data_IF_025192535154
#
_entry.id   IF_025192535154
#
_cell.length_a   1.000
_cell.length_b   1.000
_cell.length_c   1.000
_cell.angle_alpha   90.00
_cell.angle_beta   90.00
_cell.angle_gamma   90.00
#
_symmetry.space_group_name_H-M   'P 1'
#
loop_
_entity.id
_entity.type
_entity.pdbx_description
1 polymer ?
#
# COMPACT_ATOMS: atom_id res chain seq x y z
N UNK A 1 32.67 15.81 81.08
CA UNK A 1 33.47 15.83 79.87
C UNK A 1 32.50 15.51 78.61
N UNK A 2 32.18 16.58 77.45
CA UNK A 2 31.79 16.16 76.03
C UNK A 2 30.97 15.41 75.76
N UNK A 3 29.92 15.69 75.31
CA UNK A 3 29.40 16.99 74.10
C UNK A 3 28.90 16.50 72.79
N UNK A 4 28.10 16.67 72.21
CA UNK A 4 27.32 16.39 71.04
C UNK A 4 25.92 16.21 70.71
N UNK A 5 25.24 16.15 70.85
CA UNK A 5 24.46 16.80 69.40
C UNK A 5 24.39 15.74 68.09
N UNK A 6 23.18 15.80 67.35
CA UNK A 6 22.58 16.50 67.11
C UNK A 6 21.84 16.57 65.78
N UNK A 7 20.88 15.96 65.31
CA UNK A 7 20.77 16.26 63.90
C UNK A 7 18.77 15.30 63.29
N UNK A 8 18.12 16.33 62.97
CA UNK A 8 16.67 16.11 62.53
C UNK A 8 16.37 15.91 61.50
N UNK A 9 16.74 14.70 60.77
CA UNK A 9 16.50 14.52 58.96
C UNK A 9 14.94 14.13 58.47
N UNK A 10 14.07 15.04 58.16
CA UNK A 10 12.67 15.08 57.28
C UNK A 10 13.27 14.65 56.24
N UNK A 11 12.77 13.31 55.72
CA UNK A 11 12.80 12.91 54.69
C UNK A 11 11.32 13.39 54.10
N UNK A 12 11.21 14.15 52.71
CA UNK A 12 10.15 14.37 52.18
C UNK A 12 9.63 13.60 51.64
N UNK A 13 8.44 13.41 51.38
CA UNK A 13 7.91 12.18 50.34
C UNK A 13 7.95 12.70 48.63
N UNK A 14 8.74 12.01 47.58
CA UNK A 14 9.00 12.49 46.51
C UNK A 14 7.03 12.24 46.01
N UNK A 15 6.34 13.46 45.94
CA UNK A 15 5.04 13.27 45.22
C UNK A 15 5.55 13.06 43.81
N UNK A 16 5.56 11.62 43.45
CA UNK A 16 6.18 11.55 41.73
C UNK A 16 4.25 11.60 41.40
N UNK A 17 3.91 13.02 41.01
CA UNK A 17 2.99 13.12 39.92
C UNK A 17 3.15 12.82 38.59
N UNK A 18 2.41 11.18 38.52
CA UNK A 18 2.10 10.56 37.50
C UNK A 18 1.32 11.49 36.66
N UNK A 19 1.05 12.45 35.63
CA UNK A 19 0.45 12.89 35.14
C UNK A 19 -0.16 11.77 34.07
N UNK A 20 -0.69 10.79 34.34
CA UNK A 20 -1.55 10.08 33.82
C UNK A 20 -2.30 11.01 32.48
N UNK A 21 -2.04 11.62 31.48
CA UNK A 21 -2.29 12.13 30.49
C UNK A 21 -3.72 10.83 29.85
N UNK A 22 -4.36 10.62 30.11
CA UNK A 22 -5.15 10.11 29.53
C UNK A 22 -5.71 11.14 28.08
N UNK A 23 -4.98 11.09 27.12
CA UNK A 23 -5.81 11.57 26.05
C UNK A 23 -6.84 10.82 25.37
N UNK A 24 -8.00 11.52 26.19
CA UNK A 24 -9.24 11.31 25.63
C UNK A 24 -8.97 11.48 24.37
N UNK A 25 -9.37 10.63 23.47
CA UNK A 25 -9.27 10.57 21.72
C UNK A 25 -10.42 11.94 21.58
N UNK A 26 -10.26 12.89 21.53
CA UNK A 26 -11.30 13.68 21.38
C UNK A 26 -11.47 13.42 20.15
N UNK A 27 -12.29 13.06 19.82
CA UNK A 27 -13.46 12.85 18.88
C UNK A 27 -13.58 14.12 18.18
N UNK A 28 -13.18 14.72 17.23
CA UNK A 28 -13.07 15.33 16.31
C UNK A 28 -14.38 15.00 15.40
N UNK A 29 -15.41 15.54 15.82
CA UNK A 29 -16.69 14.95 15.03
C UNK A 29 -16.47 16.12 13.72
N UNK A 30 -15.57 14.93 12.90
CA UNK A 30 -15.93 15.79 11.26
C UNK A 30 -17.37 15.35 11.20
N UNK A 31 -17.54 16.89 10.62
CA UNK A 31 -18.77 17.32 9.82
C UNK A 31 -18.91 15.95 8.63
N UNK A 32 -20.12 15.28 8.52
CA UNK A 32 -19.73 14.03 7.30
C UNK A 32 -19.02 14.58 6.31
N UNK A 33 -18.45 13.30 6.18
CA UNK A 33 -16.99 13.51 5.02
C UNK A 33 -17.61 14.20 3.71
N UNK A 34 -17.22 14.87 3.06
CA UNK A 34 -18.14 15.39 1.48
C UNK A 34 -17.90 15.08 0.74
N UNK A 35 -18.86 15.14 0.00
CA UNK A 35 -19.18 14.30 -1.18
C UNK A 35 -18.59 14.96 -2.60
N UNK A 36 -17.75 14.85 -3.02
CA UNK A 36 -16.50 15.41 -4.14
C UNK A 36 -16.14 13.73 -4.87
N UNK A 37 -16.13 14.75 -6.28
CA UNK A 37 -15.82 13.63 -7.25
C UNK A 37 -14.04 13.43 -7.75
N UNK A 38 -14.05 13.04 -7.91
CA UNK A 38 -12.27 12.74 -8.63
C UNK A 38 -11.61 13.57 -9.12
N UNK A 39 -10.67 14.54 -8.95
CA UNK A 39 -9.95 15.59 -9.46
C UNK A 39 -9.56 15.17 -11.10
N UNK A 40 -10.18 16.44 -12.09
CA UNK A 40 -10.16 15.72 -13.74
C UNK A 40 -8.92 15.75 -13.83
N UNK A 41 -7.73 16.06 -12.97
CA UNK A 41 -6.67 15.80 -13.39
C UNK A 41 -5.62 14.92 -12.47
N UNK A 42 -4.30 14.60 -13.30
CA UNK A 42 -3.23 13.02 -12.42
C UNK A 42 -2.60 14.19 -11.37
N UNK A 43 -2.09 13.10 -10.73
CA UNK A 43 -1.64 13.13 -8.98
C UNK A 43 -0.47 14.08 -9.67
N UNK A 44 -0.62 15.32 -8.78
CA UNK A 44 0.51 16.74 -9.28
C UNK A 44 2.24 16.15 -9.52
N UNK A 45 2.64 16.27 -10.10
CA UNK A 45 4.29 15.82 -10.60
C UNK A 45 5.54 15.40 -9.12
N UNK A 46 5.65 16.84 -8.63
CA UNK A 46 6.27 16.67 -7.17
C UNK A 46 6.03 15.46 -5.94
N UNK A 47 4.64 15.96 -6.08
CA UNK A 47 3.94 14.47 -5.32
C UNK A 47 4.16 13.27 -5.65
N UNK A 48 3.82 12.46 -7.23
CA UNK A 48 4.57 11.56 -7.94
C UNK A 48 5.79 11.44 -7.97
N UNK A 49 6.86 12.24 -7.86
CA UNK A 49 8.09 12.26 -7.96
C UNK A 49 8.81 11.70 -6.68
N UNK A 50 8.04 12.60 -5.84
CA UNK A 50 8.62 12.04 -4.07
C UNK A 50 7.52 10.85 -3.83
N UNK A 51 7.26 10.37 -4.34
CA UNK A 51 6.56 8.99 -3.82
C UNK A 51 7.54 7.86 -4.86
N UNK A 52 7.72 8.16 -5.97
CA UNK A 52 8.84 7.42 -7.05
C UNK A 52 10.37 7.35 -6.56
N UNK A 53 10.48 8.17 -6.07
CA UNK A 53 12.09 8.81 -5.36
C UNK A 53 12.18 7.54 -4.10
N UNK A 54 10.80 7.68 -3.23
CA UNK A 54 10.83 6.62 -1.98
C UNK A 54 10.37 5.31 -1.70
N UNK A 55 10.18 5.10 -2.81
CA UNK A 55 9.68 3.97 -3.36
C UNK A 55 11.28 3.19 -4.26
N UNK A 56 11.98 3.63 -4.36
CA UNK A 56 13.72 3.42 -4.46
C UNK A 56 13.37 3.31 -6.70
N UNK A 57 12.49 4.16 -6.89
CA UNK A 57 12.27 3.77 -8.34
C UNK A 57 13.60 4.65 -8.77
N UNK A 58 13.94 4.21 -10.61
CA UNK A 58 15.04 5.40 -11.38
C UNK A 58 14.82 4.59 -12.45
N UNK A 59 15.33 5.62 -13.69
CA UNK A 59 15.50 4.66 -15.17
C UNK A 59 16.53 3.77 -15.36
N UNK A 60 16.81 3.46 -14.15
CA UNK A 60 18.01 2.25 -14.42
C UNK A 60 16.89 0.85 -13.37
N UNK A 61 16.24 1.39 -12.45
CA UNK A 61 15.61 0.32 -11.14
C UNK A 61 15.20 -0.62 -11.06
N UNK A 62 15.09 -1.81 -10.75
CA UNK A 62 15.00 -3.39 -11.07
C UNK A 62 14.03 -3.41 -9.77
N UNK A 63 13.68 -4.79 -10.11
CA UNK A 63 13.21 -5.86 -8.95
C UNK A 63 13.73 -5.89 -7.96
N UNK A 64 13.25 -5.77 -6.87
CA UNK A 64 14.68 -6.30 -5.44
C UNK A 64 14.13 -6.46 -4.14
N UNK A 65 14.18 -7.07 -3.51
CA UNK A 65 13.60 -7.53 -2.00
C UNK A 65 13.66 -6.46 -1.08
N UNK A 66 14.49 -5.61 -1.20
CA UNK A 66 14.73 -4.48 -0.30
C UNK A 66 13.30 -3.93 0.38
N UNK A 67 13.33 -3.50 1.99
CA UNK A 67 12.34 -2.50 2.62
C UNK A 67 12.45 -1.36 1.57
N UNK A 68 10.93 -0.59 1.75
CA UNK A 68 11.09 0.77 1.00
C UNK A 68 10.42 1.06 2.30
N UNK A 69 10.43 2.54 2.50
CA UNK A 69 9.74 3.23 3.88
C UNK A 69 9.71 4.86 3.08
N UNK A 70 8.43 5.48 3.74
CA UNK A 70 8.18 6.81 3.52
C UNK A 70 8.97 7.70 4.34
N UNK A 71 9.19 8.84 4.01
CA UNK A 71 9.77 9.80 5.12
C UNK A 71 8.19 9.99 5.48
N UNK A 72 8.48 10.28 7.00
CA UNK A 72 7.55 10.50 8.04
C UNK A 72 7.27 12.06 7.34
N UNK A 73 8.35 13.07 7.06
CA UNK A 73 7.96 14.33 6.94
C UNK A 73 7.12 14.46 5.68
N UNK A 74 6.68 13.64 4.57
CA UNK A 74 6.37 13.26 3.42
C UNK A 74 4.73 12.87 3.86
N UNK A 75 4.74 12.28 4.61
CA UNK A 75 3.20 11.93 4.81
C UNK A 75 2.74 12.71 5.50
N UNK A 76 3.45 13.50 6.64
CA UNK A 76 2.90 14.46 7.09
C UNK A 76 2.01 15.57 6.26
N UNK A 77 3.11 16.15 5.09
CA UNK A 77 2.66 16.73 3.63
C UNK A 77 1.11 16.86 3.40
N UNK A 78 0.95 15.37 3.69
CA UNK A 78 0.14 14.79 2.63
C UNK A 78 -1.42 14.98 3.88
N UNK A 79 -1.05 14.84 4.76
CA UNK A 79 -2.35 14.65 5.64
C UNK A 79 -2.42 15.65 6.07
N UNK A 80 -1.45 17.02 6.17
CA UNK A 80 -2.24 18.15 6.57
C UNK A 80 -2.86 18.94 5.69
N UNK A 81 -2.29 18.64 4.38
CA UNK A 81 -2.94 18.88 2.99
C UNK A 81 -4.40 18.99 2.84
N UNK A 82 -4.93 17.79 3.41
CA UNK A 82 -6.40 16.97 3.75
C UNK A 82 -7.00 17.72 4.65
N UNK A 83 -6.30 17.40 5.81
CA UNK A 83 -6.90 18.34 7.20
C UNK A 83 -6.91 19.81 7.32
N UNK A 84 -5.98 20.21 6.41
CA UNK A 84 -5.98 21.93 5.98
C UNK A 84 -7.34 22.41 5.37
N UNK A 85 -7.92 21.21 4.05
CA UNK A 85 -8.90 21.48 3.12
C UNK A 85 -9.51 19.91 2.52
N UNK A 86 -10.83 19.73 3.67
CA UNK A 86 -10.76 17.88 3.88
C UNK A 86 -11.91 18.03 1.98
N UNK A 87 -12.32 18.90 1.51
CA UNK A 87 -13.82 18.96 0.56
C UNK A 87 -12.16 19.50 -0.55
N UNK A 88 -11.32 19.40 -0.80
CA UNK A 88 -10.30 19.85 -1.61
C UNK A 88 -9.89 18.14 -2.42
N UNK A 89 -10.34 18.12 -3.50
CA UNK A 89 -10.27 16.41 -4.52
C UNK A 89 -9.12 16.33 -4.45
N UNK A 90 -8.04 17.06 -4.98
CA UNK A 90 -6.84 16.75 -4.82
C UNK A 90 -6.17 16.26 -3.71
N UNK A 91 -6.56 16.99 -2.68
CA UNK A 91 -6.39 16.14 -1.31
C UNK A 91 -6.61 14.72 -0.97
N UNK A 92 -7.62 15.09 -1.42
CA UNK A 92 -8.46 13.74 -0.74
C UNK A 92 -7.65 12.36 -1.84
N UNK A 93 -7.73 12.93 -3.14
CA UNK A 93 -7.00 11.77 -4.16
C UNK A 93 -5.20 11.83 -3.55
N UNK A 94 -4.62 12.40 -3.11
CA UNK A 94 -3.17 12.82 -2.72
C UNK A 94 -2.97 11.90 -1.36
N UNK A 95 -4.02 11.61 -0.18
CA UNK A 95 -3.99 10.64 0.38
C UNK A 95 -4.08 9.26 0.38
N UNK A 96 -4.77 9.21 -0.89
CA UNK A 96 -4.64 7.80 -1.06
C UNK A 96 -3.51 7.18 -1.25
N UNK A 97 -2.31 7.75 -1.64
CA UNK A 97 -0.58 7.25 -1.86
C UNK A 97 0.02 6.72 -0.39
N UNK A 98 -0.74 7.30 0.35
CA UNK A 98 -0.82 6.62 2.12
C UNK A 98 -1.20 5.36 2.07
N UNK A 99 -2.60 5.45 2.08
CA UNK A 99 -3.10 3.84 1.95
C UNK A 99 -2.07 2.85 0.74
N UNK A 100 -1.74 3.59 -0.75
CA UNK A 100 -1.13 2.51 -1.34
C UNK A 100 0.41 2.07 -0.42
N UNK A 101 1.41 3.12 0.00
CA UNK A 101 2.21 2.55 0.19
C UNK A 101 2.01 2.05 1.78
N UNK A 102 1.62 2.37 2.78
CA UNK A 102 1.77 1.48 3.91
C UNK A 102 0.45 0.71 4.04
N UNK A 103 -0.53 0.66 3.40
CA UNK A 103 -1.62 -0.77 3.37
C UNK A 103 -1.68 -1.60 2.16
N UNK A 104 -1.31 -1.29 0.57
CA UNK A 104 -1.05 -2.21 -0.07
C UNK A 104 0.10 -2.92 -0.38
N UNK A 105 1.55 -1.51 -0.47
CA UNK A 105 2.65 -2.10 -0.51
C UNK A 105 3.08 -2.55 0.89
N UNK A 106 2.72 -2.68 1.46
CA UNK A 106 3.11 -2.60 3.27
C UNK A 106 4.70 -1.83 3.09
N UNK A 107 5.10 -1.23 2.99
CA UNK A 107 5.99 0.24 2.79
C UNK A 107 6.52 0.59 4.25
N UNK A 108 6.97 0.90 4.98
CA UNK A 108 7.39 1.69 6.44
C UNK A 108 7.55 2.85 6.79
N UNK A 109 7.71 3.73 7.68
CA UNK A 109 8.07 5.04 7.75
C UNK A 109 9.26 5.00 8.30
N UNK A 110 9.88 6.08 7.94
CA UNK A 110 11.26 6.44 8.50
C UNK A 110 11.28 8.24 9.08
N UNK A 111 11.90 9.13 9.80
CA UNK A 111 12.16 8.17 11.11
C UNK A 111 11.25 7.53 11.70
N UNK A 112 11.29 6.78 12.70
CA UNK A 112 10.41 5.92 13.26
C UNK A 112 10.24 6.45 14.62
N UNK A 113 10.86 7.41 14.87
CA UNK A 113 11.12 8.51 16.50
C UNK A 113 9.77 9.23 16.37
N UNK A 114 9.31 9.24 17.87
CA UNK A 114 8.12 10.01 17.62
C UNK A 114 6.74 9.70 16.74
N UNK A 115 6.63 8.29 16.10
CA UNK A 115 5.80 7.55 15.57
C UNK A 115 5.07 7.04 16.26
N UNK A 116 3.65 6.44 16.62
CA UNK A 116 2.74 5.46 18.00
C UNK A 116 3.31 4.52 17.48
N UNK A 117 2.93 3.58 18.38
CA UNK A 117 3.28 2.53 18.22
C UNK A 117 3.13 1.68 16.44
N UNK A 118 3.72 0.95 15.99
CA UNK A 118 3.81 0.30 15.04
C UNK A 118 2.85 -1.18 15.24
N UNK A 119 1.73 -0.84 14.69
CA UNK A 119 0.60 -2.05 14.84
C UNK A 119 1.44 -3.04 14.22
N UNK A 120 2.22 -3.35 13.17
CA UNK A 120 2.95 -4.74 12.55
C UNK A 120 4.27 -4.74 13.58
N UNK A 121 4.46 -4.53 14.58
CA UNK A 121 5.36 -4.60 15.55
C UNK A 121 7.00 -4.91 15.16
N UNK A 122 6.94 -3.99 13.50
CA UNK A 122 8.34 -3.84 12.85
C UNK A 122 9.49 -2.48 13.30
N UNK A 123 8.93 -1.80 13.96
CA UNK A 123 9.21 -0.54 14.29
C UNK A 123 9.55 0.24 13.07
N UNK A 124 8.30 0.20 12.49
CA UNK A 124 8.38 1.08 10.96
C UNK A 124 8.46 0.47 9.75
N UNK A 125 9.61 -0.42 9.81
CA UNK A 125 10.37 -1.19 9.00
C UNK A 125 9.23 -1.70 7.93
N UNK A 126 9.44 -1.83 6.43
CA UNK A 126 9.13 -2.06 5.20
C UNK A 126 8.91 -3.48 5.53
N UNK A 127 8.21 -4.35 4.71
CA UNK A 127 8.42 -5.78 4.24
C UNK A 127 9.85 -5.98 3.57
N UNK A 128 10.12 -6.92 3.69
CA UNK A 128 11.66 -7.57 3.19
C UNK A 128 11.40 -8.54 2.10
N UNK A 129 11.76 -9.09 0.86
CA UNK A 129 11.32 -10.25 -0.04
C UNK A 129 10.44 -10.87 -0.79
N UNK A 130 9.76 -11.33 -0.53
CA UNK A 130 8.69 -12.04 -1.32
C UNK A 130 7.12 -11.20 -1.06
N UNK A 131 7.27 -11.05 0.11
CA UNK A 131 5.76 -10.44 0.96
C UNK A 131 6.13 -8.44 0.48
N UNK A 132 5.10 -8.28 0.22
CA UNK A 132 5.05 -6.72 0.16
C UNK A 132 5.06 -6.31 -1.39
N UNK A 133 4.68 -4.87 -1.91
CA UNK A 133 5.03 -4.18 -3.19
C UNK A 133 6.21 -3.28 -3.11
N UNK A 134 6.51 -3.43 -4.45
CA UNK A 134 7.48 -2.18 -5.24
C UNK A 134 6.95 -1.78 -6.60
N UNK A 135 7.46 -0.70 -6.88
CA UNK A 135 7.63 -0.14 -8.01
C UNK A 135 7.82 -0.52 -9.20
N UNK A 136 8.78 -0.99 -8.69
CA UNK A 136 9.51 -2.65 -9.70
C UNK A 136 9.20 -3.65 -9.54
N UNK A 137 7.90 -3.65 -9.38
CA UNK A 137 7.58 -5.70 -9.28
C UNK A 137 7.04 -6.02 -10.54
N UNK A 138 7.79 -7.04 -10.63
CA UNK A 138 7.63 -7.97 -12.14
C UNK A 138 8.02 -9.20 -11.96
N UNK A 139 8.26 -9.92 -11.03
CA UNK A 139 8.59 -11.28 -10.95
C UNK A 139 8.47 -12.23 -10.39
N UNK A 140 6.73 -11.52 -9.10
CA UNK A 140 5.91 -12.43 -8.11
C UNK A 140 4.83 -11.34 -7.94
N UNK A 141 3.83 -12.31 -7.87
CA UNK A 141 2.41 -11.86 -7.28
C UNK A 141 2.47 -10.59 -8.08
N UNK A 142 1.83 -10.24 -9.03
CA UNK A 142 1.67 -9.05 -10.19
C UNK A 142 2.49 -7.88 -10.08
N UNK A 143 1.68 -7.38 -11.44
CA UNK A 143 2.88 -5.95 -11.72
C UNK A 143 2.89 -4.77 -11.11
N UNK A 144 3.81 -4.32 -10.79
CA UNK A 144 4.54 -2.64 -9.51
C UNK A 144 3.19 -3.00 -8.37
N UNK A 145 3.50 -1.51 -7.70
CA UNK A 145 2.76 -1.49 -6.63
C UNK A 145 1.60 -1.77 -5.98
N UNK A 146 0.30 -1.26 -7.26
CA UNK A 146 -0.91 -1.19 -7.10
C UNK A 146 -1.45 -2.71 -7.14
N UNK A 147 -0.88 -3.84 -7.42
CA UNK A 147 -0.87 -5.34 -8.02
C UNK A 147 -1.71 -5.71 -9.24
N UNK A 148 -1.25 -5.16 -10.77
CA UNK A 148 -1.83 -5.31 -11.64
C UNK A 148 -2.03 -7.01 -12.30
N UNK A 149 -3.12 -7.90 -12.27
CA UNK A 149 -2.50 -8.94 -12.27
C UNK A 149 -3.58 -9.96 -13.40
N UNK A 150 -4.98 -9.41 -13.98
CA UNK A 150 -5.87 -9.85 -14.92
C UNK A 150 -6.46 -8.58 -15.22
N UNK A 151 -7.61 -8.44 -15.04
CA UNK A 151 -8.38 -6.97 -16.58
C UNK A 151 -7.49 -6.37 -15.75
N UNK A 152 -7.21 -5.62 -14.90
CA UNK A 152 -5.77 -4.43 -14.43
C UNK A 152 -4.78 -4.34 -15.63
N UNK A 153 -3.63 -5.69 -15.84
CA UNK A 153 -2.91 -5.84 -16.43
C UNK A 153 -3.25 -5.91 -17.56
N UNK A 154 -4.42 -6.33 -18.76
CA UNK A 154 -4.77 -6.33 -19.45
C UNK A 154 -4.75 -4.62 -20.32
N UNK A 155 -5.30 -3.73 -19.34
CA UNK A 155 -5.32 -2.32 -19.11
C UNK A 155 -4.17 -2.31 -19.73
N UNK A 156 -3.11 -2.46 -18.48
CA UNK A 156 -2.30 -1.88 -18.72
C UNK A 156 -1.35 -1.90 -19.68
N UNK A 157 -1.62 -3.06 -20.57
CA UNK A 157 -0.94 -3.65 -21.83
C UNK A 157 -1.46 -2.83 -23.16
N UNK A 158 -3.00 -2.34 -22.91
CA UNK A 158 -3.35 -1.50 -23.70
C UNK A 158 -2.58 -0.06 -23.75
N UNK A 159 -2.37 0.64 -22.51
CA UNK A 159 -1.50 1.73 -22.15
C UNK A 159 -0.27 1.76 -22.97
N UNK A 160 0.65 0.46 -22.49
CA UNK A 160 1.77 0.74 -23.11
C UNK A 160 1.85 0.37 -24.56
N UNK A 161 1.00 -0.64 -25.29
CA UNK A 161 0.32 -0.55 -26.87
C UNK A 161 0.48 0.97 -26.99
N UNK A 162 -0.24 1.77 -26.34
CA UNK A 162 -0.85 3.39 -27.11
C UNK A 162 0.78 4.08 -26.73
N UNK A 163 1.29 3.97 -25.90
CA UNK A 163 2.86 4.67 -25.49
C UNK A 163 3.85 4.15 -25.96
N UNK A 164 4.10 3.03 -26.58
CA UNK A 164 5.18 2.31 -26.65
C UNK A 164 4.93 2.09 -28.46
N UNK A 165 4.06 1.38 -28.43
CA UNK A 165 3.28 0.97 -29.85
C UNK A 165 4.52 0.07 -29.85
N UNK A 166 5.13 -0.47 -31.33
CA UNK A 166 6.42 -1.54 -31.54
C UNK A 166 7.42 -1.51 -31.39
N UNK A 167 7.99 -0.27 -30.49
CA UNK A 167 9.00 0.16 -30.43
C UNK A 167 9.57 -0.88 -28.99
N UNK A 168 9.00 -1.52 -28.51
CA UNK A 168 9.56 -2.80 -27.60
C UNK A 168 10.45 -3.97 -28.59
N UNK A 169 10.98 -4.26 -27.59
CA UNK A 169 11.72 -5.77 -28.09
C UNK A 169 10.75 -7.32 -27.89
N UNK A 170 10.62 -7.97 -29.45
CA UNK A 170 9.43 -8.68 -29.32
C UNK A 170 8.01 -8.14 -29.34
N UNK A 171 7.91 -6.91 -29.32
CA UNK A 171 6.44 -6.15 -29.43
C UNK A 171 5.03 -7.11 -29.92
N UNK A 172 5.31 -7.39 -30.72
CA UNK A 172 4.04 -8.48 -31.59
C UNK A 172 4.05 -9.84 -30.39
N UNK A 173 4.62 -10.62 -29.90
CA UNK A 173 4.45 -11.51 -29.02
C UNK A 173 4.62 -11.03 -27.68
N UNK A 174 4.85 -9.72 -27.15
CA UNK A 174 4.65 -9.24 -25.76
C UNK A 174 3.10 -9.20 -25.83
N UNK A 175 2.63 -7.99 -26.79
CA UNK A 175 0.89 -7.90 -26.63
C UNK A 175 0.06 -8.80 -27.21
N UNK A 176 0.66 -10.43 -27.46
CA UNK A 176 0.00 -11.29 -27.59
C UNK A 176 -0.65 -12.23 -26.17
N UNK A 177 0.34 -11.57 -25.33
CA UNK A 177 0.66 -12.21 -23.90
C UNK A 177 -0.68 -11.23 -23.26
N UNK A 178 -1.60 -10.14 -24.08
CA UNK A 178 -2.40 -9.46 -23.36
C UNK A 178 -3.90 -10.25 -23.15
N UNK A 179 -4.50 -10.21 -21.75
CA UNK A 179 -5.52 -11.17 -21.14
C UNK A 179 -5.27 -12.65 -20.82
N UNK A 180 -4.02 -12.90 -20.55
CA UNK A 180 -2.92 -13.63 -19.89
C UNK A 180 -3.01 -13.32 -18.60
N UNK A 181 -3.52 -13.72 -17.43
CA UNK A 181 -3.97 -13.83 -16.21
C UNK A 181 -2.13 -14.18 -15.82
N UNK A 182 -1.65 -13.26 -14.66
CA UNK A 182 -0.27 -12.89 -14.55
C UNK A 182 0.45 -14.27 -13.24
N UNK A 183 -0.34 -14.98 -12.99
CA UNK A 183 0.08 -16.21 -12.21
C UNK A 183 -0.14 -17.40 -13.30
N UNK A 184 -0.80 -17.32 -14.29
CA UNK A 184 -0.98 -18.40 -15.49
C UNK A 184 0.80 -18.46 -15.91
N UNK A 185 1.05 -16.92 -16.17
CA UNK A 185 2.66 -16.47 -17.03
C UNK A 185 3.68 -16.76 -16.26
N UNK A 186 3.32 -16.76 -14.82
CA UNK A 186 4.53 -17.03 -13.86
C UNK A 186 4.52 -18.77 -13.89
N UNK A 187 3.35 -19.18 -13.66
CA UNK A 187 3.50 -20.74 -13.60
C UNK A 187 3.92 -21.16 -14.71
N UNK A 188 4.02 -21.04 -15.81
CA UNK A 188 4.16 -22.05 -17.17
C UNK A 188 5.32 -21.03 -17.49
N UNK A 189 6.13 -20.29 -17.17
CA UNK A 189 7.32 -19.78 -16.84
C UNK A 189 8.35 -20.55 -16.30
N UNK A 190 8.09 -21.24 -16.00
CA UNK A 190 9.38 -22.20 -15.80
C UNK A 190 9.23 -22.28 -13.89
N UNK A 191 8.53 -21.79 -13.43
CA UNK A 191 8.71 -21.72 -12.10
C UNK A 191 7.73 -23.00 -11.35
N UNK A 192 6.69 -23.91 -12.44
CA UNK A 192 6.44 -25.27 -12.13
C UNK A 192 6.98 -26.34 -12.57
N UNK A 193 8.29 -26.13 -13.02
CA UNK A 193 9.25 -27.31 -13.59
C UNK A 193 9.79 -27.66 -12.23
N UNK A 194 10.12 -28.91 -12.45
CA UNK A 194 11.34 -29.69 -11.34
C UNK A 194 12.26 -30.37 -11.67
N UNK A 195 13.19 -29.94 -11.76
CA UNK A 195 13.75 -28.74 -10.99
C UNK A 195 13.32 -27.37 -11.64
N UNK A 196 13.26 -25.97 -10.87
CA UNK A 196 12.67 -24.73 -11.72
C UNK A 196 13.57 -24.61 -13.17
N UNK A 197 13.01 -24.13 -14.03
CA UNK A 197 13.74 -23.65 -15.54
C UNK A 197 13.51 -22.57 -15.87
N UNK A 198 13.54 -21.85 -15.05
CA UNK A 198 12.84 -20.06 -15.19
C UNK A 198 14.35 -19.65 -15.73
N UNK A 199 13.75 -18.90 -16.86
CA UNK A 199 15.26 -17.83 -17.52
C UNK A 199 15.45 -16.74 -16.63
N UNK A 200 16.55 -16.11 -16.18
CA UNK A 200 17.40 -15.32 -15.13
C UNK A 200 17.91 -14.48 -15.77
N UNK A 201 17.70 -14.26 -17.03
CA UNK A 201 18.55 -13.25 -18.04
C UNK A 201 17.42 -12.43 -18.45
N UNK A 202 17.47 -11.25 -19.30
CA UNK A 202 16.99 -10.31 -19.98
C UNK A 202 16.77 -10.63 -21.29
N UNK A 203 15.92 -10.21 -22.26
CA UNK A 203 16.48 -10.70 -23.67
C UNK A 203 17.77 -10.09 -24.28
N UNK A 204 18.45 -9.27 -23.29
CA UNK A 204 19.52 -8.09 -23.56
C UNK A 204 21.12 -8.88 -22.78
N UNK A 205 20.46 -10.05 -22.50
CA UNK A 205 21.64 -10.99 -21.71
C UNK A 205 22.07 -10.49 -19.63
N UNK A 206 21.04 -9.26 -19.21
CA UNK A 206 21.28 -8.75 -18.43
C UNK A 206 20.74 -9.44 -17.25
N UNK A 207 20.95 -9.99 -16.23
CA UNK A 207 20.16 -10.49 -15.25
C UNK A 207 19.16 -9.70 -14.52
N UNK A 208 18.30 -10.49 -14.14
CA UNK A 208 17.15 -9.92 -13.71
C UNK A 208 17.38 -9.43 -11.96
N UNK A 209 16.75 -8.66 -10.93
CA UNK A 209 17.59 -8.18 -10.06
C UNK A 209 16.90 -8.78 -9.11
N UNK A 210 15.82 -9.01 -9.11
CA UNK A 210 15.38 -10.46 -8.48
C UNK A 210 14.89 -11.58 -9.18
N UNK A 211 16.00 -12.64 -8.68
CA UNK A 211 16.06 -14.21 -9.20
C UNK A 211 15.13 -14.77 -8.20
N UNK A 212 14.77 -14.72 -6.68
CA UNK A 212 14.22 -15.80 -5.77
C UNK A 212 13.08 -16.12 -6.12
N UNK A 213 12.55 -17.17 -6.91
CA UNK A 213 11.62 -17.66 -6.64
C UNK A 213 11.89 -19.11 -7.19
N UNK A 214 11.85 -20.25 -6.80
CA UNK A 214 12.56 -21.90 -7.47
C UNK A 214 10.76 -22.22 -7.84
N UNK A 215 10.77 -23.33 -7.73
CA UNK A 215 9.13 -24.48 -7.58
C UNK A 215 8.63 -23.38 -6.92
N UNK A 216 7.05 -23.13 -7.34
CA UNK A 216 6.00 -22.51 -6.54
C UNK A 216 5.27 -23.08 -6.38
N UNK A 217 5.68 -24.40 -5.69
CA UNK A 217 4.97 -25.21 -5.18
C UNK A 217 3.49 -25.95 -5.85
N UNK A 218 3.16 -27.23 -5.12
CA UNK A 218 2.32 -28.11 -5.75
C UNK A 218 1.06 -27.49 -5.84
N UNK A 219 0.49 -26.95 -5.06
CA UNK A 219 -1.16 -26.09 -4.87
C UNK A 219 -0.83 -24.95 -6.07
N UNK A 220 -0.39 -24.34 -5.93
CA UNK A 220 -0.04 -23.32 -7.07
C UNK A 220 -0.02 -23.48 -8.11
N UNK A 221 0.95 -24.32 -8.39
CA UNK A 221 0.94 -25.20 -10.21
C UNK A 221 -0.20 -25.80 -10.45
N UNK A 222 -0.52 -26.73 -9.29
CA UNK A 222 -2.13 -26.90 -9.95
C UNK A 222 -3.78 -26.31 -10.42
N UNK A 223 -3.44 -25.24 -9.46
CA UNK A 223 -4.05 -24.37 -9.74
C UNK A 223 -4.14 -23.43 -11.63
N UNK A 224 -2.70 -23.10 -11.20
CA UNK A 224 -2.39 -21.85 -12.18
C UNK A 224 -1.67 -22.79 -13.60
N UNK A 225 -0.94 -23.78 -13.60
CA UNK A 225 -0.25 -23.82 -14.83
C UNK A 225 -1.52 -24.66 -15.58
N UNK A 226 -1.64 -24.51 -16.98
CA UNK A 226 -2.32 -24.50 -18.28
C UNK A 226 -1.51 -24.60 -19.20
N UNK A 227 0.04 -24.59 -19.41
CA UNK A 227 0.48 -24.58 -20.69
C UNK A 227 0.05 -23.94 -21.88
N UNK A 228 -0.11 -22.65 -21.64
CA UNK A 228 -0.60 -21.66 -22.63
C UNK A 228 0.34 -21.05 -23.35
N UNK A 229 1.37 -20.57 -22.54
CA UNK A 229 2.65 -19.72 -22.24
C UNK A 229 3.98 -20.94 -22.31
N UNK A 230 5.06 -20.31 -22.18
CA UNK A 230 6.09 -21.02 -22.05
C UNK A 230 7.50 -20.40 -21.31
N UNK A 231 8.75 -20.42 -21.25
CA UNK A 231 9.65 -20.18 -20.45
C UNK A 231 9.75 -18.72 -21.13
N UNK A 232 10.44 -18.59 -22.65
CA UNK A 232 10.31 -17.60 -23.12
C UNK A 232 9.11 -16.61 -23.74
N UNK A 233 8.09 -16.85 -23.62
CA UNK A 233 7.04 -15.96 -23.22
C UNK A 233 7.15 -15.24 -21.99
N UNK A 234 7.47 -15.84 -20.69
CA UNK A 234 7.62 -15.28 -19.24
C UNK A 234 9.43 -14.62 -19.03
N UNK A 235 9.74 -14.80 -20.14
CA UNK A 235 11.39 -13.78 -20.37
C UNK A 235 10.81 -12.62 -21.37
N UNK A 236 10.18 -12.58 -22.24
CA UNK A 236 9.47 -11.64 -22.90
C UNK A 236 9.05 -10.73 -22.10
N UNK A 237 7.80 -11.07 -21.45
CA UNK A 237 7.27 -10.43 -20.21
C UNK A 237 8.18 -9.74 -19.50
N UNK A 238 8.48 -10.26 -18.68
CA UNK A 238 9.91 -9.40 -17.45
C UNK A 238 10.50 -8.24 -18.46
N UNK A 239 11.00 -9.25 -19.48
CA UNK A 239 11.98 -7.55 -19.73
C UNK A 239 11.47 -6.76 -20.29
N UNK A 240 10.18 -6.74 -21.20
CA UNK A 240 9.63 -5.24 -21.59
C UNK A 240 8.71 -4.83 -20.29
N UNK A 241 8.25 -5.57 -19.14
CA UNK A 241 7.56 -5.01 -17.52
C UNK A 241 8.73 -4.26 -17.03
N UNK A 242 9.82 -4.86 -17.14
CA UNK A 242 10.70 -4.09 -16.56
C UNK A 242 11.53 -2.72 -17.68
N UNK A 243 11.60 -2.41 -18.70
CA UNK A 243 11.67 -1.40 -19.62
C UNK A 243 10.32 -0.72 -19.22
N UNK A 244 9.12 -1.02 -18.74
CA UNK A 244 8.36 0.29 -18.89
C UNK A 244 8.08 0.74 -17.53
N UNK A 245 8.45 -0.14 -16.47
CA UNK A 245 8.13 0.19 -15.07
C UNK A 245 9.30 1.22 -15.18
N UNK A 246 10.62 0.95 -15.47
CA UNK A 246 11.76 2.23 -15.49
C UNK A 246 10.83 3.76 -15.96
N UNK A 247 9.63 3.62 -16.77
CA UNK A 247 9.13 4.74 -16.95
C UNK A 247 8.17 5.88 -16.16
N UNK A 248 8.53 6.88 -15.95
CA UNK A 248 8.07 7.60 -14.96
C UNK A 248 6.35 7.40 -15.46
N UNK A 249 6.11 7.27 -16.42
CA UNK A 249 4.43 7.16 -17.68
C UNK A 249 3.72 6.05 -16.80
N UNK A 250 4.39 5.13 -16.49
CA UNK A 250 4.60 3.71 -16.31
C UNK A 250 3.85 3.39 -15.36
N UNK A 251 4.83 3.81 -14.30
CA UNK A 251 4.51 4.32 -12.87
C UNK A 251 3.40 4.79 -12.70
N UNK A 252 3.15 5.83 -13.03
CA UNK A 252 1.92 6.99 -13.24
C UNK A 252 0.90 6.45 -13.49
N UNK A 253 0.85 5.37 -14.12
CA UNK A 253 -0.84 4.70 -15.43
C UNK A 253 -0.91 3.68 -13.87
N UNK A 254 -0.09 3.03 -13.39
CA UNK A 254 -0.17 1.77 -12.06
C UNK A 254 -0.95 2.84 -10.63
N UNK A 255 -0.33 3.79 -10.18
CA UNK A 255 -0.32 4.66 -9.24
C UNK A 255 -2.26 5.28 -9.42
N UNK A 256 -2.15 5.92 -11.00
CA UNK A 256 -3.66 6.13 -11.24
C UNK A 256 -4.76 5.58 -11.04
N UNK A 257 -4.24 3.90 -11.91
CA UNK A 257 -5.32 2.89 -11.64
C UNK A 257 -5.72 2.67 -10.29
N UNK A 258 -4.78 2.62 -9.31
CA UNK A 258 -4.87 2.58 -8.43
C UNK A 258 -5.85 3.41 -7.73
N UNK A 259 -5.61 4.73 -7.72
CA UNK A 259 -6.31 5.58 -7.26
C UNK A 259 -8.01 5.61 -8.01
N UNK A 260 -7.62 5.38 -9.01
CA UNK A 260 -9.63 5.42 -10.09
C UNK A 260 -10.38 4.26 -9.68
N UNK A 261 -9.67 2.63 -9.09
CA UNK A 261 -10.57 1.86 -9.22
C UNK A 261 -10.85 1.35 -7.75
N UNK A 262 -9.71 2.06 -6.91
CA UNK A 262 -9.61 1.45 -5.32
C UNK A 262 -10.70 2.50 -4.22
N UNK A 263 -9.09 3.30 -4.64
CA UNK A 263 -9.09 4.60 -3.53
C UNK A 263 -10.62 5.27 -3.71
N UNK A 264 -11.02 6.05 -5.10
CA UNK A 264 -11.77 6.86 -5.10
C UNK A 264 -13.51 6.06 -5.02
N UNK A 265 -13.44 4.91 -5.42
CA UNK A 265 -14.47 3.88 -5.26
C UNK A 265 -14.68 3.70 -3.48
N UNK A 266 -13.68 3.45 -2.87
CA UNK A 266 -14.08 3.63 -2.16
C UNK A 266 -14.65 4.76 -0.90
N UNK A 267 -14.20 5.65 -0.94
CA UNK A 267 -13.88 7.34 -0.82
C UNK A 267 -15.58 7.33 -0.77
N UNK A 268 -16.02 7.67 -2.20
CA UNK A 268 -17.73 7.63 -2.49
C UNK A 268 -18.26 6.97 -1.88
N UNK A 269 -18.17 5.62 -1.04
CA UNK A 269 -19.03 4.74 -0.46
C UNK A 269 -18.85 5.18 0.96
N UNK A 270 -18.12 5.33 1.39
CA UNK A 270 -18.23 5.61 2.89
C UNK A 270 -18.73 7.03 3.13
N UNK A 271 -18.12 8.20 1.92
CA UNK A 271 -18.88 9.20 1.81
C UNK A 271 -20.05 9.42 2.15
N UNK A 272 -20.62 8.24 1.19
CA UNK A 272 -22.40 8.51 1.14
C UNK A 272 -23.16 7.81 2.63
N UNK A 273 -21.80 7.48 3.65
CA UNK A 273 -22.85 6.93 4.71
C UNK A 273 -22.68 7.80 6.16
N UNK A 274 -23.61 7.90 6.58
CA UNK A 274 -23.82 9.22 7.88
C UNK A 274 -22.32 9.29 8.58
N UNK A 275 -21.73 8.43 9.34
CA UNK A 275 -20.90 8.12 10.05
C UNK A 275 -19.36 8.03 9.39
N UNK A 276 -19.18 7.79 8.17
CA UNK A 276 -18.16 7.63 7.51
C UNK A 276 -17.24 8.69 8.00
N UNK A 277 -15.84 7.89 8.06
CA UNK A 277 -14.36 8.58 8.05
C UNK A 277 -13.18 8.52 7.11
N UNK A 278 -12.51 8.76 7.16
CA UNK A 278 -11.23 8.71 5.84
C UNK A 278 -10.68 7.33 6.70
N UNK A 279 -10.73 7.40 7.36
CA UNK A 279 -10.00 5.72 8.05
C UNK A 279 -10.63 4.50 7.63
N UNK A 280 -12.23 4.41 7.90
CA UNK A 280 -12.97 3.68 7.05
C UNK A 280 -12.49 3.38 5.12
N UNK A 281 -12.26 4.75 4.67
CA UNK A 281 -11.72 4.90 3.37
C UNK A 281 -10.59 3.69 3.21
N UNK A 282 -8.99 4.27 4.14
CA UNK A 282 -7.97 3.61 3.96
C UNK A 282 -8.20 1.81 4.18
N UNK A 283 -9.19 1.69 4.78
CA UNK A 283 -9.38 0.66 5.37
C UNK A 283 -10.10 -0.09 4.06
N UNK A 284 -11.33 0.45 3.56
CA UNK A 284 -11.75 -0.15 2.20
C UNK A 284 -11.24 -0.45 1.14
N UNK A 285 -10.34 0.50 1.11
CA UNK A 285 -9.79 0.66 -0.68
C UNK A 285 -8.31 -0.19 -0.52
N UNK A 286 -7.84 -0.92 0.66
CA UNK A 286 -7.28 -2.25 0.78
C UNK A 286 -7.82 -3.00 0.47
N UNK A 287 -9.13 -3.52 0.81
CA UNK A 287 -9.89 -4.33 0.84
C UNK A 287 -10.27 -4.86 -0.75
N UNK A 288 -10.77 -3.58 -1.35
CA UNK A 288 -11.43 -3.23 -2.61
C UNK A 288 -10.22 -4.04 -3.61
N UNK A 289 -8.92 -3.25 -3.15
CA UNK A 289 -7.74 -4.19 -4.08
C UNK A 289 -7.83 -5.53 -4.00
N UNK A 290 -8.15 -6.00 -3.12
CA UNK A 290 -7.84 -7.76 -3.04
C UNK A 290 -9.36 -8.35 -3.62
N UNK A 291 -10.69 -7.14 -3.53
CA UNK A 291 -11.78 -7.93 -4.11
C UNK A 291 -12.82 -6.67 -3.87
N UNK A 292 -13.73 -6.24 -4.90
CA UNK A 292 -14.47 -5.11 -4.70
C UNK A 292 -15.78 -5.95 -3.82
N UNK A 293 -16.03 -6.73 -4.32
CA UNK A 293 -17.35 -7.60 -3.44
C UNK A 293 -17.49 -7.75 -1.75
N UNK A 294 -16.03 -8.36 -1.65
CA UNK A 294 -15.52 -8.40 -0.13
C UNK A 294 -15.38 -6.62 0.59
N UNK A 295 -15.02 -6.02 -0.24
CA UNK A 295 -15.04 -4.23 0.21
C UNK A 295 -16.27 -3.37 0.30
N UNK A 296 -17.08 -3.99 -0.40
CA UNK A 296 -18.89 -3.72 -0.58
C UNK A 296 -19.26 -4.56 0.97
N UNK A 297 -19.12 -5.60 1.17
CA UNK A 297 -19.94 -6.58 2.12
C UNK A 297 -19.01 -6.21 3.56
N UNK A 298 -18.19 -5.89 3.59
CA UNK A 298 -16.95 -5.24 4.62
C UNK A 298 -17.94 -4.23 5.35
N UNK A 299 -17.96 -2.90 4.55
CA UNK A 299 -18.76 -1.74 4.54
C UNK A 299 -20.26 -1.76 5.42
N UNK A 300 -20.57 -2.88 4.64
CA UNK A 300 -22.37 -3.33 4.80
C UNK A 300 -22.22 -3.91 6.31
N UNK A 301 -21.30 -4.95 6.49
CA UNK A 301 -20.69 -5.01 8.16
C UNK A 301 -19.90 -3.90 9.21
N UNK A 302 -19.85 -2.68 8.67
CA UNK A 302 -19.36 -1.50 9.71
C UNK A 302 -20.23 -0.95 9.48
N UNK A 303 -21.62 -0.44 8.96
CA UNK A 303 -22.49 0.71 9.39
C UNK A 303 -22.94 1.08 10.68
N UNK A 304 -23.18 -0.36 11.43
CA UNK A 304 -23.67 -0.46 12.90
C UNK A 304 -23.06 -0.55 13.96
N UNK A 305 -21.75 -0.32 13.36
CA UNK A 305 -20.39 -0.93 14.31
C UNK A 305 -20.20 -0.04 15.49
N UNK A 306 -20.19 -0.12 16.72
CA UNK A 306 -19.40 0.90 17.23
C UNK A 306 -18.13 1.32 16.80
N UNK A 307 -17.43 0.20 16.18
CA UNK A 307 -15.85 -0.17 15.72
C UNK A 307 -15.93 -0.06 14.21
N UNK A 308 -16.40 0.40 13.36
CA UNK A 308 -15.90 0.47 12.02
C UNK A 308 -14.88 -0.65 11.51
N UNK A 309 -13.53 -0.01 12.14
CA UNK A 309 -12.63 -0.22 11.47
C UNK A 309 -12.35 -1.80 11.62
N UNK A 310 -12.75 -2.41 13.14
CA UNK A 310 -12.69 -3.80 13.34
C UNK A 310 -13.92 -4.81 12.69
N UNK A 311 -14.88 -3.78 12.61
CA UNK A 311 -15.80 -4.75 11.72
C UNK A 311 -15.29 -4.89 10.26
N UNK A 312 -14.35 -4.01 9.84
CA UNK A 312 -14.14 -4.23 8.26
C UNK A 312 -13.04 -5.14 8.27
N UNK A 313 -12.36 -5.35 9.33
CA UNK A 313 -10.94 -6.23 9.47
C UNK A 313 -11.80 -7.61 9.61
N UNK A 314 -12.42 -7.87 10.44
CA UNK A 314 -13.16 -8.98 10.54
C UNK A 314 -13.89 -9.51 9.62
N UNK A 315 -15.26 -8.91 9.12
CA UNK A 315 -15.40 -8.95 7.93
C UNK A 315 -14.35 -9.30 6.42
N UNK A 316 -13.38 -8.57 6.60
CA UNK A 316 -12.37 -9.24 5.31
C UNK A 316 -11.77 -10.61 5.42
N UNK A 317 -11.79 -10.71 6.90
CA UNK A 317 -11.21 -12.22 6.82
C UNK A 317 -12.33 -13.26 7.05
N UNK A 318 -13.18 -13.10 6.94
CA UNK A 318 -14.61 -14.08 7.05
C UNK A 318 -14.88 -14.42 5.79
N UNK A 319 -15.14 -15.71 5.83
CA UNK A 319 -16.05 -16.50 4.57
C UNK A 319 -17.58 -15.48 4.43
N UNK A 320 -17.97 -14.78 5.17
CA UNK A 320 -19.53 -13.88 5.16
C UNK A 320 -19.28 -12.91 3.51
N UNK A 321 -18.17 -12.71 3.56
CA UNK A 321 -17.87 -11.52 2.95
C UNK A 321 -16.65 -12.01 1.93
N UNK A 322 -16.94 -13.60 1.40
CA UNK A 322 -15.67 -13.55 0.30
C UNK A 322 -14.67 -13.65 0.74
N UNK A 323 -13.90 -13.31 1.80
CA UNK A 323 -12.81 -13.17 2.94
C UNK A 323 -11.73 -14.52 2.89
N UNK A 324 -10.95 -14.91 3.09
CA UNK A 324 -9.78 -15.91 3.76
C UNK A 324 -9.65 -15.42 5.31
N UNK A 325 -9.49 -16.74 6.14
CA UNK A 325 -8.60 -16.66 7.55
C UNK A 325 -7.50 -15.82 7.08
N UNK A 326 -6.70 -15.78 6.21
CA UNK A 326 -4.91 -16.09 6.25
C UNK A 326 -5.08 -14.32 5.68
N UNK A 327 -6.37 -13.43 5.76
CA UNK A 327 -6.18 -12.17 5.58
C UNK A 327 -5.81 -11.14 6.94
N UNK A 328 -6.08 -11.92 7.64
CA UNK A 328 -5.28 -11.53 8.93
C UNK A 328 -4.17 -11.07 9.02
N UNK A 329 -3.08 -11.67 8.21
CA UNK A 329 -1.81 -11.19 8.47
C UNK A 329 -1.35 -10.20 8.15
N UNK A 330 -2.94 -9.83 7.08
CA UNK A 330 -2.48 -8.16 6.51
C UNK A 330 -2.89 -7.09 7.83
N UNK A 331 -3.81 -7.32 8.26
CA UNK A 331 -4.01 -6.44 9.08
C UNK A 331 -3.53 -5.16 9.96
N UNK A 332 -2.09 -5.96 10.60
CA UNK A 332 -1.32 -4.87 10.70
C UNK A 332 -1.06 -3.77 9.74
N UNK A 333 -0.20 -4.06 8.48
CA UNK A 333 0.13 -3.11 7.72
C UNK A 333 -1.24 -2.01 7.31
N UNK A 334 -2.31 -2.69 7.26
CA UNK A 334 -3.74 -1.68 7.26
C UNK A 334 -3.94 -0.54 8.14
N UNK A 335 -3.22 -1.17 9.36
CA UNK A 335 -3.70 -0.18 10.47
C UNK A 335 -2.32 0.58 10.60
N UNK A 336 -1.78 0.57 9.62
CA UNK A 336 -0.39 1.22 9.87
C UNK A 336 -0.88 2.83 9.16
N UNK A 337 -1.67 2.64 7.94
CA UNK A 337 -1.96 3.91 7.20
C UNK A 337 -3.02 4.47 8.39
N UNK A 338 -3.92 4.13 8.59
CA UNK A 338 -4.72 4.39 10.03
C UNK A 338 -4.41 5.19 11.12
N UNK A 339 -3.19 4.19 11.44
CA UNK A 339 -2.64 5.01 12.46
C UNK A 339 -1.90 6.17 12.45
N UNK A 340 -0.90 6.13 10.94
CA UNK A 340 -0.34 7.47 11.02
C UNK A 340 -0.87 8.75 10.67
N UNK A 341 -2.05 8.09 9.49
CA UNK A 341 -3.26 9.71 9.71
C UNK A 341 -3.48 9.70 10.75
N UNK A 342 -3.87 9.38 11.56
CA UNK A 342 -4.61 10.01 12.93
C UNK A 342 -3.69 10.59 14.12
N UNK A 343 -2.39 10.08 13.89
CA UNK A 343 -1.85 10.83 14.35
C UNK A 343 -1.28 12.27 13.94
N UNK A 344 -1.04 12.08 12.50
CA UNK A 344 -0.69 13.34 11.89
C UNK A 344 -1.82 14.26 11.72
N UNK A 345 -3.38 13.97 11.93
CA UNK A 345 -4.49 14.62 11.39
C UNK A 345 -4.41 15.56 13.25
N UNK A 346 -4.05 14.49 14.04
CA UNK A 346 -4.63 15.11 15.55
C UNK A 346 -3.49 16.25 15.99
N UNK A 347 -2.17 15.68 15.54
CA UNK A 347 -1.05 17.05 15.61
C UNK A 347 -1.69 18.19 14.91
N UNK A 348 -2.19 18.50 13.59
CA UNK A 348 -2.48 19.22 13.19
C UNK A 348 -3.72 20.39 13.58
N UNK A 349 -4.26 19.08 13.71
CA UNK A 349 -5.72 19.92 14.06
C UNK A 349 -5.24 20.90 16.23
N UNK A 350 -4.46 20.14 16.71
CA UNK A 350 -4.26 20.50 18.08
C UNK A 350 -2.38 22.26 17.86
N UNK A 351 -2.39 22.05 16.79
CA UNK A 351 -1.48 23.28 16.10
C UNK A 351 -2.47 24.52 15.81
N UNK A 352 -3.54 23.95 15.14
CA UNK A 352 -4.82 24.93 14.56
C UNK A 352 -5.15 25.81 15.60
N UNK A 353 -6.13 25.05 16.84
CA UNK A 353 -5.82 25.42 18.24
C UNK A 353 -5.17 26.65 18.85
N UNK A 354 -3.91 25.96 19.00
CA UNK A 354 -2.74 26.64 19.74
C UNK A 354 -2.52 28.23 18.93
N UNK A 355 -3.07 28.11 17.26
CA UNK A 355 -3.03 29.57 17.11
C UNK A 355 -4.10 30.39 16.81
N UNK A 356 -5.40 30.25 17.57
CA UNK A 356 -6.22 30.69 17.79
C UNK A 356 -6.09 31.43 19.11
#
# INVERSE_FOLDING_TARGET
MHEGSGSWGFARPLRLIVCIAILSSANVAYARMPMVEPPGQPINDDLLDGFLRQGGWSQTADDDPSARQLEASYIKGIVDAYVAKPSDPKAINDLGLVGLALAVAEWGVEPADGLPDDPAGKNWGGVIGADGKRLMSYSKGAIGVSHADSDSLADFFSFIKKDRGDSLPQATRFYQLQGINFDRLYADGGHCNRPSTVIVIDLNGKPFGYVEHGYAGDRYCGIYRKYKTNEEDWRIFRHNMRLVLRTREGQAYLINAWLKEYWWPSYRKVAGQPNGKIEDVIINSRIRNSSPVTANCTLGKARSSGDAISAQLNAYASKDCHGKPDHKRRWPYMMRAVVVYRFYANHQLAEQTRQK
#
